data_IF_656718235363
#
_entry.id   IF_656718235363
#
_cell.length_a   1.000
_cell.length_b   1.000
_cell.length_c   1.000
_cell.angle_alpha   90.00
_cell.angle_beta   90.00
_cell.angle_gamma   90.00
#
_symmetry.space_group_name_H-M   'P 1'
#
loop_
_entity.id
_entity.type
_entity.pdbx_description
1 polymer ?
#
# COMPACT_ATOMS: atom_id res chain seq x y z
N UNK A 1 18.14 14.30 5.58
CA UNK A 1 17.24 14.01 4.50
C UNK A 1 17.66 13.72 3.38
N UNK A 2 16.76 12.48 3.65
CA UNK A 2 17.05 11.68 2.02
C UNK A 2 15.89 11.72 1.51
N UNK A 3 15.13 12.56 0.81
CA UNK A 3 14.16 13.24 -0.22
C UNK A 3 13.69 14.85 0.00
N UNK A 4 13.31 15.51 -0.49
CA UNK A 4 12.65 16.72 -0.48
C UNK A 4 11.67 16.91 -1.72
N UNK A 5 10.75 16.76 -1.34
CA UNK A 5 9.03 17.17 -2.25
C UNK A 5 8.07 16.49 -1.93
N UNK A 6 7.15 17.29 -1.93
CA UNK A 6 5.56 16.85 -1.57
C UNK A 6 5.27 14.87 -1.09
N UNK A 7 5.19 14.80 -0.25
CA UNK A 7 5.69 13.73 -0.03
C UNK A 7 4.59 13.17 1.35
N UNK A 8 4.19 11.77 1.39
CA UNK A 8 2.70 11.52 2.39
C UNK A 8 3.00 10.12 2.81
N UNK A 9 2.98 9.27 3.80
CA UNK A 9 2.29 7.94 4.02
C UNK A 9 3.53 7.20 3.78
N UNK A 10 4.93 7.43 4.51
CA UNK A 10 6.00 6.80 4.15
C UNK A 10 5.88 5.21 4.33
N UNK A 11 6.75 4.30 3.81
CA UNK A 11 6.37 2.79 4.13
C UNK A 11 7.87 2.45 4.01
N UNK A 12 8.75 1.80 5.23
CA UNK A 12 9.76 1.05 4.79
C UNK A 12 10.15 -0.33 4.59
N UNK A 13 10.91 -0.57 4.19
CA UNK A 13 10.95 -2.47 3.61
C UNK A 13 12.27 -2.60 3.87
N UNK A 14 13.01 -3.59 4.27
CA UNK A 14 14.43 -4.49 4.15
C UNK A 14 14.06 -5.50 3.99
N UNK A 15 14.90 -5.72 2.67
CA UNK A 15 14.61 -6.98 1.80
C UNK A 15 15.42 -8.24 2.49
N UNK A 16 15.86 -9.10 2.18
CA UNK A 16 16.43 -10.14 2.28
C UNK A 16 17.85 -10.20 2.43
N UNK A 17 18.14 -9.65 1.09
CA UNK A 17 19.81 -8.55 0.66
C UNK A 17 20.08 -7.93 1.40
N UNK A 18 19.48 -7.09 2.39
CA UNK A 18 19.64 -6.36 3.31
C UNK A 18 19.53 -4.76 2.34
N UNK A 19 19.11 -4.77 1.24
CA UNK A 19 18.37 -3.33 1.11
C UNK A 19 17.64 -2.94 1.70
N UNK A 20 17.36 -1.40 1.74
CA UNK A 20 16.70 -1.21 2.39
C UNK A 20 15.52 -0.09 1.11
N UNK A 21 14.53 0.05 1.60
CA UNK A 21 13.35 0.19 0.12
C UNK A 21 12.42 1.50 1.29
N UNK A 22 12.56 2.40 0.99
CA UNK A 22 10.82 3.57 1.56
C UNK A 22 10.46 3.76 -0.16
N UNK A 23 9.76 3.49 0.64
CA UNK A 23 8.40 3.71 -0.42
C UNK A 23 6.81 4.72 0.20
N UNK A 24 6.69 5.42 -0.58
CA UNK A 24 5.70 6.55 -0.27
C UNK A 24 4.89 7.48 -1.74
N UNK A 25 3.77 8.24 -1.28
CA UNK A 25 3.14 9.25 -2.06
C UNK A 25 3.93 10.33 -2.25
N UNK A 26 4.38 10.35 -3.79
CA UNK A 26 5.17 11.65 -4.63
C UNK A 26 3.47 12.19 -5.25
N UNK A 27 3.45 13.51 -4.13
CA UNK A 27 2.18 14.10 -4.88
C UNK A 27 2.56 15.85 -5.04
N UNK A 28 3.12 15.26 -6.70
CA UNK A 28 3.58 16.74 -7.20
C UNK A 28 2.51 17.81 -7.42
N UNK A 29 2.19 18.52 -6.99
CA UNK A 29 0.54 19.20 -7.32
C UNK A 29 0.74 19.84 -8.41
N UNK A 30 2.00 20.24 -9.18
CA UNK A 30 2.16 20.81 -10.01
C UNK A 30 2.25 20.64 -11.26
N UNK A 31 2.92 19.03 -11.76
CA UNK A 31 2.83 18.19 -12.95
C UNK A 31 1.60 17.49 -12.94
N UNK A 32 1.01 17.00 -11.80
CA UNK A 32 -0.61 16.36 -12.02
C UNK A 32 0.45 14.72 -12.31
N UNK A 33 1.98 14.82 -11.73
CA UNK A 33 2.47 13.24 -11.70
C UNK A 33 2.89 12.47 -10.44
N UNK A 34 1.61 12.28 -9.85
CA UNK A 34 1.51 11.49 -8.36
C UNK A 34 1.57 10.46 -8.65
N UNK A 35 2.32 9.47 -7.74
CA UNK A 35 1.98 7.87 -7.60
C UNK A 35 3.38 7.62 -6.33
N UNK A 36 3.25 6.25 -6.49
CA UNK A 36 4.19 5.85 -5.20
C UNK A 36 5.82 5.92 -5.89
N UNK A 37 6.30 6.44 -5.29
CA UNK A 37 8.23 6.31 -5.74
C UNK A 37 8.51 5.47 -4.65
N UNK A 38 10.22 5.57 -4.94
CA UNK A 38 10.68 4.70 -3.99
C UNK A 38 11.94 5.19 -4.20
N UNK A 39 12.63 5.06 -2.81
CA UNK A 39 14.16 5.03 -2.36
C UNK A 39 14.69 4.59 -2.03
N UNK A 40 16.12 4.03 -2.03
CA UNK A 40 17.12 2.51 -2.28
C UNK A 40 17.83 3.14 -1.50
N UNK A 41 18.64 2.15 -0.27
CA UNK A 41 20.17 2.32 -0.10
C UNK A 41 20.38 0.90 -0.09
N UNK A 42 21.67 0.60 0.08
CA UNK A 42 22.53 -0.52 -0.07
C UNK A 42 23.31 -0.77 1.16
N UNK A 43 23.32 0.48 2.21
CA UNK A 43 24.57 0.62 2.73
C UNK A 43 23.86 0.32 4.57
N UNK A 44 23.34 0.19 4.77
CA UNK A 44 22.41 0.46 5.80
C UNK A 44 21.73 1.95 5.86
N UNK A 45 21.55 2.27 5.38
CA UNK A 45 20.88 3.42 5.52
C UNK A 45 21.50 4.68 5.47
N UNK A 46 22.96 4.71 4.66
CA UNK A 46 24.19 5.71 5.10
C UNK A 46 23.96 6.40 3.88
N UNK A 47 23.80 6.10 2.89
CA UNK A 47 23.33 6.43 1.20
C UNK A 47 22.25 6.29 0.88
N UNK A 48 21.50 6.83 -0.05
CA UNK A 48 20.32 6.92 -0.63
C UNK A 48 20.25 7.43 -2.21
N UNK A 49 19.68 6.32 -3.07
CA UNK A 49 19.19 6.85 -4.40
C UNK A 49 17.85 6.60 -4.64
N UNK A 50 17.45 8.02 -5.68
CA UNK A 50 16.30 7.95 -6.00
C UNK A 50 16.09 7.09 -6.98
N UNK A 51 14.97 6.65 -6.97
CA UNK A 51 14.55 5.58 -7.93
C UNK A 51 13.59 6.12 -8.69
N UNK A 52 12.54 7.44 -8.25
CA UNK A 52 11.40 7.70 -8.92
C UNK A 52 10.28 6.61 -8.39
N UNK A 53 9.46 7.62 -9.69
CA UNK A 53 7.98 6.67 -9.32
C UNK A 53 8.32 5.11 -9.80
N UNK A 54 7.60 4.00 -9.10
CA UNK A 54 7.50 2.64 -9.30
C UNK A 54 6.69 2.45 -9.67
N UNK A 55 5.39 2.86 -9.19
CA UNK A 55 4.11 2.88 -9.32
C UNK A 55 2.86 4.04 -9.98
N UNK A 56 1.99 3.71 -10.72
CA UNK A 56 1.36 4.88 -10.97
C UNK A 56 0.24 3.66 -11.67
N UNK A 57 -1.02 5.05 -11.90
CA UNK A 57 -2.32 4.32 -12.61
C UNK A 57 -2.39 4.26 -14.15
N UNK A 58 -1.47 5.45 -14.74
CA UNK A 58 -1.49 5.41 -16.17
C UNK A 58 -0.47 5.88 -17.05
N UNK A 59 0.40 5.45 -17.80
CA UNK A 59 1.33 6.46 -18.53
C UNK A 59 0.57 7.58 -18.80
N UNK A 60 1.47 8.31 -18.38
CA UNK A 60 1.41 10.04 -18.79
C UNK A 60 0.44 10.82 -18.19
N UNK A 61 0.25 11.50 -18.30
CA UNK A 61 -0.79 12.23 -17.36
C UNK A 61 -1.93 12.78 -17.31
N UNK A 62 -2.91 11.98 -16.35
CA UNK A 62 -4.45 12.20 -16.67
C UNK A 62 -4.76 13.32 -15.79
N UNK A 63 -5.39 14.78 -16.47
CA UNK A 63 -5.48 16.02 -15.79
C UNK A 63 -6.75 16.47 -16.56
N UNK A 64 -7.82 16.30 -15.04
CA UNK A 64 -8.68 17.06 -15.28
C UNK A 64 -9.43 18.63 -15.87
N UNK A 65 -10.11 18.75 -16.55
CA UNK A 65 -10.25 20.74 -16.73
C UNK A 65 -9.82 21.38 -15.88
N UNK A 66 -9.20 20.83 -14.75
CA UNK A 66 -8.81 21.95 -13.50
C UNK A 66 -7.41 21.84 -13.63
N UNK A 67 -7.17 21.12 -14.08
CA UNK A 67 -5.66 21.23 -14.16
C UNK A 67 -4.75 19.93 -13.24
N UNK A 68 -5.61 19.02 -12.38
CA UNK A 68 -5.79 18.23 -11.41
C UNK A 68 -5.56 17.03 -11.88
N UNK A 69 -4.85 16.14 -11.40
CA UNK A 69 -4.44 14.57 -11.41
C UNK A 69 -5.61 13.78 -11.49
N UNK A 70 -6.26 12.88 -12.66
CA UNK A 70 -7.41 12.06 -12.16
C UNK A 70 -7.08 10.77 -11.27
N UNK A 71 -5.91 10.05 -11.81
CA UNK A 71 -5.83 9.10 -10.83
C UNK A 71 -4.17 9.01 -9.99
N UNK A 72 -4.35 8.27 -8.74
CA UNK A 72 -2.92 8.32 -8.27
C UNK A 72 -3.10 7.23 -7.01
N UNK A 73 -2.12 6.63 -7.45
CA UNK A 73 -1.58 5.51 -5.88
C UNK A 73 -0.49 5.95 -5.11
N UNK A 74 -1.63 5.97 -3.68
CA UNK A 74 -0.90 6.06 -2.66
C UNK A 74 -0.72 5.06 -1.47
N UNK A 75 -0.43 5.43 -0.25
CA UNK A 75 -0.57 4.88 0.50
C UNK A 75 0.27 3.55 0.50
N UNK A 76 1.47 3.39 0.04
CA UNK A 76 2.01 2.28 -0.22
C UNK A 76 2.45 1.28 0.71
N UNK A 77 1.87 -0.12 0.74
CA UNK A 77 2.35 -1.02 1.86
C UNK A 77 2.76 -1.96 1.04
N UNK A 78 4.07 -2.58 1.14
CA UNK A 78 5.00 -3.20 -0.02
C UNK A 78 5.74 -4.35 1.32
N UNK A 79 5.81 -5.50 0.35
CA UNK A 79 6.23 -7.20 1.27
C UNK A 79 7.60 -7.40 0.20
N UNK A 80 8.34 -7.99 0.58
CA UNK A 80 9.13 -8.99 -0.25
C UNK A 80 7.98 -10.35 -0.15
N UNK A 81 7.54 -11.35 -1.12
CA UNK A 81 6.85 -12.36 -0.85
C UNK A 81 7.79 -13.42 -0.05
N UNK A 82 7.74 -14.34 0.60
CA UNK A 82 8.27 -15.41 1.27
C UNK A 82 8.50 -16.56 0.21
N UNK A 83 10.03 -17.01 0.10
CA UNK A 83 10.61 -18.18 -0.52
C UNK A 83 10.40 -17.84 -2.19
N UNK A 84 10.27 -15.76 -2.45
CA UNK A 84 10.92 -15.24 -3.76
C UNK A 84 11.19 -14.05 -3.64
N UNK A 85 11.88 -13.61 -4.51
CA UNK A 85 12.56 -12.04 -4.82
C UNK A 85 11.52 -11.18 -5.22
N UNK A 86 10.23 -12.00 -5.60
CA UNK A 86 9.06 -10.86 -5.90
C UNK A 86 8.63 -9.84 -4.46
N UNK A 87 8.76 -8.67 -5.02
CA UNK A 87 8.20 -7.53 -4.11
C UNK A 87 6.77 -7.20 -4.37
N UNK A 88 5.78 -7.32 -3.39
CA UNK A 88 4.20 -7.46 -3.48
C UNK A 88 4.14 -5.74 -3.07
N UNK A 89 3.36 -4.91 -3.57
CA UNK A 89 2.57 -3.50 -2.92
C UNK A 89 1.65 -3.50 -3.34
N UNK A 90 0.58 -2.77 -2.01
CA UNK A 90 -0.59 -2.82 -1.85
C UNK A 90 -0.53 -1.20 -2.25
N UNK A 91 -1.97 -0.47 -3.08
CA UNK A 91 -1.99 1.07 -2.91
C UNK A 91 -2.83 1.10 -2.75
N UNK A 92 -3.26 2.66 -2.37
CA UNK A 92 -4.61 3.12 -2.51
C UNK A 92 -4.41 3.66 -3.84
N UNK A 93 -5.85 3.34 -4.96
CA UNK A 93 -5.60 4.37 -6.27
C UNK A 93 -6.75 5.13 -5.94
N UNK A 94 -6.87 6.16 -6.48
CA UNK A 94 -8.08 7.59 -6.10
C UNK A 94 -7.60 7.38 -7.93
N UNK A 95 -9.49 7.73 -7.95
CA UNK A 95 -10.48 7.35 -9.16
C UNK A 95 -11.11 8.96 -8.97
N UNK A 96 -10.43 10.17 -9.93
CA UNK A 96 -11.37 11.46 -9.28
C UNK A 96 -12.70 11.88 -10.62
N UNK A 97 -12.56 10.67 -11.66
CA UNK A 97 -13.35 10.75 -12.52
C UNK A 97 -14.97 9.82 -12.29
N UNK A 98 -14.65 9.05 -11.45
CA UNK A 98 -15.77 8.09 -10.81
C UNK A 98 -16.15 8.97 -9.65
N UNK A 99 -15.94 10.37 -9.35
CA UNK A 99 -16.50 10.83 -7.54
C UNK A 99 -15.87 11.03 -7.06
N UNK A 100 -14.42 10.66 -7.10
CA UNK A 100 -13.00 10.89 -6.13
C UNK A 100 -13.20 9.90 -5.61
N UNK A 101 -13.61 8.40 -5.79
CA UNK A 101 -13.36 7.30 -5.39
C UNK A 101 -12.23 6.63 -5.02
N UNK A 102 -11.75 5.53 -4.28
CA UNK A 102 -10.44 5.12 -4.07
C UNK A 102 -10.37 3.59 -4.07
N UNK A 103 -9.75 2.54 -4.43
CA UNK A 103 -9.68 1.26 -4.57
C UNK A 103 -8.48 0.81 -4.29
N UNK A 104 -8.00 -0.53 -3.84
CA UNK A 104 -6.99 -0.73 -3.39
C UNK A 104 -6.70 -1.05 -5.09
N UNK A 105 -5.17 -1.43 -5.11
CA UNK A 105 -4.52 -2.14 -6.17
C UNK A 105 -3.31 -2.70 -5.82
N UNK A 106 -2.81 -4.05 -6.15
CA UNK A 106 -2.17 -4.48 -6.05
C UNK A 106 -0.93 -4.67 -7.44
N UNK A 107 0.54 -3.91 -7.07
CA UNK A 107 1.77 -4.21 -8.15
C UNK A 107 2.74 -5.04 -7.08
N UNK A 108 3.01 -6.00 -8.80
CA UNK A 108 4.17 -6.65 -8.17
C UNK A 108 5.37 -6.77 -9.11
N UNK A 109 6.46 -6.35 -8.60
CA UNK A 109 8.00 -6.86 -9.36
C UNK A 109 8.79 -7.76 -9.29
N UNK A 110 9.32 -8.53 -9.71
CA UNK A 110 10.24 -9.38 -9.91
C UNK A 110 11.21 -9.20 -10.28
N UNK A 111 11.94 -7.89 -10.92
CA UNK A 111 12.83 -7.43 -11.11
C UNK A 111 13.37 -6.34 -10.20
N UNK A 112 13.24 -6.16 -8.94
CA UNK A 112 13.46 -5.09 -7.97
C UNK A 112 13.07 -3.40 -8.49
N UNK A 113 11.88 -3.08 -9.57
CA UNK A 113 11.62 -2.20 -9.66
C UNK A 113 12.58 -1.82 -10.85
N UNK A 114 13.26 -2.73 -11.89
CA UNK A 114 14.44 -2.37 -13.04
C UNK A 114 13.09 -1.89 -14.36
N UNK A 115 11.65 -2.60 -14.09
CA UNK A 115 10.90 -2.12 -15.28
C UNK A 115 10.30 -0.74 -14.71
N UNK A 116 10.58 -0.24 -14.02
CA UNK A 116 9.28 0.55 -13.41
C UNK A 116 9.12 1.92 -14.16
N UNK A 117 7.74 2.68 -14.31
CA UNK A 117 6.92 2.61 -13.49
C UNK A 117 5.95 1.28 -13.97
N UNK A 118 5.32 0.50 -13.12
CA UNK A 118 4.11 -0.35 -13.57
C UNK A 118 2.80 0.63 -13.21
N UNK A 119 2.16 0.20 -14.45
CA UNK A 119 0.92 0.91 -14.61
C UNK A 119 -0.47 0.34 -14.98
N UNK A 120 -1.28 0.41 -14.61
CA UNK A 120 -2.69 -0.26 -14.37
C UNK A 120 -2.87 -0.89 -15.97
N UNK A 121 -2.79 -0.43 -17.00
CA UNK A 121 -3.25 -1.02 -18.12
C UNK A 121 -1.77 -1.86 -18.59
N UNK A 122 -0.67 -2.09 -18.13
CA UNK A 122 0.35 -2.87 -18.05
C UNK A 122 0.21 -4.40 -17.73
N UNK A 123 0.22 -5.05 -18.32
CA UNK A 123 0.27 -6.76 -18.04
C UNK A 123 1.40 -7.10 -18.72
N UNK A 124 3.09 -7.53 -17.69
CA UNK A 124 3.77 -8.13 -18.12
C UNK A 124 3.63 -9.31 -17.26
N UNK A 125 4.61 -10.52 -18.03
CA UNK A 125 4.33 -11.34 -17.51
C UNK A 125 4.82 -11.75 -16.11
N UNK A 126 5.41 -10.91 -15.64
CA UNK A 126 6.26 -11.04 -14.66
C UNK A 126 5.66 -10.10 -13.41
N UNK A 127 5.39 -8.80 -14.25
CA UNK A 127 5.39 -7.48 -13.35
C UNK A 127 4.26 -6.57 -13.92
N UNK A 128 3.50 -6.49 -13.23
CA UNK A 128 2.04 -6.28 -13.20
C UNK A 128 1.63 -5.10 -11.72
N UNK A 129 0.45 -4.16 -12.26
CA UNK A 129 -0.70 -3.88 -11.41
C UNK A 129 -1.78 -3.74 -12.26
N UNK A 130 -2.70 -4.42 -10.94
CA UNK A 130 -4.41 -4.25 -11.08
C UNK A 130 -4.68 -3.38 -9.83
N UNK A 131 -6.08 -3.14 -9.96
CA UNK A 131 -7.09 -2.90 -9.54
C UNK A 131 -7.40 -3.71 -8.88
N UNK A 132 -7.59 -3.95 -7.23
CA UNK A 132 -7.91 -5.16 -6.95
C UNK A 132 -9.44 -5.30 -5.95
N UNK A 133 -9.74 -4.02 -5.18
CA UNK A 133 -10.86 -3.80 -4.57
C UNK A 133 -11.41 -2.36 -4.64
N UNK A 134 -12.71 -2.33 -5.09
CA UNK A 134 -13.37 -1.27 -5.27
C UNK A 134 -13.93 -0.44 -4.44
N UNK A 135 -13.97 0.73 -4.31
CA UNK A 135 -14.30 1.49 -2.61
C UNK A 135 -13.95 1.58 -1.84
N UNK A 136 -12.46 1.02 -1.56
CA UNK A 136 -11.87 0.84 -0.66
C UNK A 136 -10.37 1.64 -0.67
N UNK A 137 -9.76 1.85 0.81
CA UNK A 137 -8.65 2.89 1.13
C UNK A 137 -8.26 2.71 1.96
N UNK A 138 -7.07 2.95 2.32
CA UNK A 138 -5.60 2.59 3.40
C UNK A 138 -5.27 0.98 3.34
N UNK A 139 -4.39 0.56 2.65
CA UNK A 139 -4.42 -0.90 2.54
C UNK A 139 -3.11 -1.01 3.27
N UNK A 140 -2.94 -2.42 3.98
CA UNK A 140 -1.54 -2.83 4.50
C UNK A 140 -1.80 -4.38 4.68
N UNK A 141 -0.63 -4.38 3.60
CA UNK A 141 -0.11 -5.90 3.41
C UNK A 141 0.97 -6.39 4.52
N UNK A 142 0.69 -7.58 4.79
CA UNK A 142 1.93 -8.79 5.52
C UNK A 142 1.62 -9.91 5.33
N UNK A 143 2.50 -10.43 5.43
CA UNK A 143 2.84 -12.50 5.10
C UNK A 143 3.29 -13.06 6.35
N UNK A 144 2.32 -14.03 6.71
CA UNK A 144 3.46 -15.36 7.73
C UNK A 144 4.10 -16.35 7.29
N UNK A 145 4.93 -16.27 8.52
CA UNK A 145 6.14 -17.28 7.90
C UNK A 145 6.21 -18.33 6.92
N UNK A 146 4.47 -19.19 7.30
CA UNK A 146 3.95 -20.45 6.91
C UNK A 146 3.80 -19.54 4.68
N UNK A 147 3.06 -18.69 5.18
CA UNK A 147 3.64 -17.85 3.32
C UNK A 147 1.71 -17.11 3.21
N UNK A 148 0.86 -17.52 3.90
CA UNK A 148 -0.42 -16.75 4.08
C UNK A 148 -0.02 -15.25 3.79
N UNK A 149 -0.99 -14.78 3.20
CA UNK A 149 -0.81 -12.85 2.86
C UNK A 149 -2.06 -12.69 3.78
N UNK A 150 -1.99 -11.40 4.44
CA UNK A 150 -3.12 -10.49 4.86
C UNK A 150 -3.19 -9.40 4.26
N UNK A 151 -4.03 -8.97 3.62
CA UNK A 151 -4.65 -7.62 2.93
C UNK A 151 -5.23 -7.27 4.14
N UNK A 152 -4.76 -5.95 4.63
CA UNK A 152 -6.27 -5.03 5.13
C UNK A 152 -6.42 -3.85 4.81
N UNK A 153 -7.70 -3.15 4.57
CA UNK A 153 -8.15 -1.86 4.37
C UNK A 153 -9.13 -1.71 4.59
N UNK A 154 -10.06 -0.20 4.44
CA UNK A 154 -10.84 0.09 5.17
C UNK A 154 -12.14 1.16 4.01
N UNK A 155 -13.35 -0.32 3.95
CA UNK A 155 -14.14 -0.10 3.47
C UNK A 155 -15.66 0.39 4.09
N UNK A 156 -16.25 1.37 3.19
CA UNK A 156 -17.68 1.65 4.11
C UNK A 156 -17.14 2.06 5.36
N UNK A 157 -15.95 2.61 5.92
CA UNK A 157 -15.66 2.93 7.08
C UNK A 157 -15.24 1.72 7.66
N UNK A 158 -15.50 0.21 7.67
CA UNK A 158 -15.08 -0.77 7.90
C UNK A 158 -13.48 -1.14 8.04
N UNK A 159 -13.18 -1.90 9.17
CA UNK A 159 -12.26 -2.27 8.65
C UNK A 159 -11.81 -3.70 8.24
N UNK A 160 -11.49 -3.93 7.28
CA UNK A 160 -11.69 -5.16 6.44
C UNK A 160 -10.77 -5.68 6.38
N UNK A 161 -10.31 -7.15 6.51
CA UNK A 161 -9.12 -8.32 5.73
C UNK A 161 -9.84 -9.02 5.38
N UNK A 162 -8.59 -10.00 4.57
CA UNK A 162 -8.65 -11.05 3.93
C UNK A 162 -7.63 -11.76 3.73
N UNK A 163 -7.40 -12.91 3.82
CA UNK A 163 -6.23 -13.71 3.53
C UNK A 163 -6.21 -14.32 2.67
N UNK A 164 -4.83 -14.30 1.75
CA UNK A 164 -4.39 -14.58 0.69
C UNK A 164 -3.35 -15.72 0.30
N UNK A 165 -2.69 -15.91 -0.79
CA UNK A 165 -2.13 -17.20 -0.61
C UNK A 165 -0.64 -16.50 -1.12
N UNK A 166 0.26 -17.20 -1.18
CA UNK A 166 1.69 -16.93 -1.14
C UNK A 166 2.54 -15.47 -2.30
N UNK A 167 1.90 -15.36 -2.96
CA UNK A 167 1.76 -14.79 -4.23
C UNK A 167 1.49 -13.33 -4.08
N UNK A 168 0.43 -13.28 -2.72
CA UNK A 168 -0.16 -12.15 -2.74
C UNK A 168 -1.32 -11.46 -4.08
N UNK A 169 -2.11 -12.64 -4.84
CA UNK A 169 -2.40 -12.49 -5.65
C UNK A 169 -3.85 -13.46 -5.99
N UNK A 170 -4.00 -13.68 -4.94
CA UNK A 170 -5.62 -14.75 -4.81
C UNK A 170 -5.89 -14.57 -3.04
N UNK A 171 -7.29 -13.90 -3.23
CA UNK A 171 -7.78 -13.55 -1.56
C UNK A 171 -9.36 -14.60 -1.22
N UNK A 172 -9.33 -14.81 -0.32
CA UNK A 172 -10.58 -15.42 -0.03
C UNK A 172 -11.35 -14.80 0.79
N UNK A 173 -11.98 -14.92 1.81
CA UNK A 173 -13.48 -14.36 2.54
C UNK A 173 -13.20 -13.19 3.21
N UNK A 174 -13.75 -11.92 2.97
CA UNK A 174 -13.64 -10.82 4.26
C UNK A 174 -13.46 -10.90 5.55
N UNK A 175 -13.20 -10.73 6.51
CA UNK A 175 -13.15 -10.49 8.42
C UNK A 175 -13.33 -9.18 8.52
N UNK A 176 -14.14 -8.69 9.34
CA UNK A 176 -14.12 -7.40 9.67
C UNK A 176 -14.09 -8.02 11.57
N UNK A 177 -12.87 -8.05 12.17
CA UNK A 177 -12.47 -8.22 13.43
C UNK A 177 -13.25 -6.89 14.33
N UNK A 178 -13.03 -5.69 13.50
CA UNK A 178 -14.09 -5.00 14.78
C UNK A 178 -15.40 -4.00 14.23
N UNK A 179 -15.95 -3.94 15.61
CA UNK A 179 -17.21 -3.70 14.88
C UNK A 179 -17.54 -2.32 14.93
N UNK A 180 -16.63 -1.38 15.42
CA UNK A 180 -16.88 -0.06 14.58
C UNK A 180 -16.17 0.52 13.30
N UNK A 181 -16.78 1.91 13.42
CA UNK A 181 -16.58 2.58 12.35
C UNK A 181 -14.41 3.02 12.46
N UNK A 182 -13.97 3.12 11.68
CA UNK A 182 -12.80 4.03 11.75
C UNK A 182 -11.76 3.98 10.56
N UNK A 183 -10.62 4.55 10.19
CA UNK A 183 -9.90 4.37 9.53
C UNK A 183 -8.05 4.55 9.50
N UNK A 184 -7.60 4.27 8.45
CA UNK A 184 -6.27 4.19 8.50
C UNK A 184 -5.64 3.12 9.43
N UNK A 185 -5.97 2.05 9.35
CA UNK A 185 -5.82 0.90 10.14
C UNK A 185 -4.63 0.26 9.82
N UNK A 186 -3.92 -0.87 10.50
CA UNK A 186 -2.89 -1.18 10.22
C UNK A 186 -2.62 -2.61 11.15
N UNK A 187 -1.67 -3.66 10.53
CA UNK A 187 -1.88 -5.11 10.71
C UNK A 187 -0.04 -5.64 11.16
N UNK A 188 0.50 -6.04 11.45
CA UNK A 188 1.31 -6.46 11.89
C UNK A 188 1.84 -8.08 12.40
N UNK A 189 2.34 -9.08 11.73
CA UNK A 189 2.55 -9.93 12.80
C UNK A 189 3.95 -9.84 13.60
N UNK A 190 3.06 -11.02 14.41
CA UNK A 190 4.00 -10.57 16.18
C UNK A 190 4.63 -11.83 16.09
N UNK A 191 4.23 -13.15 15.96
CA UNK A 191 4.87 -14.31 15.49
C UNK A 191 3.94 -15.28 14.68
N UNK A 192 4.55 -16.59 14.65
CA UNK A 192 4.12 -17.69 13.09
C UNK A 192 2.77 -17.86 13.08
N UNK A 193 2.20 -17.20 14.27
CA UNK A 193 0.78 -17.78 14.43
C UNK A 193 -0.56 -16.77 15.02
N UNK A 194 0.45 -15.68 15.17
CA UNK A 194 -0.25 -14.38 15.81
C UNK A 194 -0.14 -12.71 14.77
N UNK A 195 -1.77 -12.40 14.16
CA UNK A 195 -1.61 -11.43 13.73
C UNK A 195 -2.54 -10.03 14.91
N UNK A 196 -1.49 -9.01 14.87
CA UNK A 196 -2.18 -7.86 15.95
C UNK A 196 -2.82 -6.79 14.75
N UNK A 197 -4.14 -6.62 14.47
CA UNK A 197 -4.69 -5.56 14.04
C UNK A 197 -4.96 -3.92 14.80
N UNK A 198 -5.06 -3.05 14.44
CA UNK A 198 -4.63 -1.90 15.06
C UNK A 198 -5.83 -0.86 14.26
N UNK A 199 -6.67 -0.19 14.87
CA UNK A 199 -7.32 0.85 14.32
C UNK A 199 -7.92 2.04 14.93
N UNK A 200 -7.59 3.71 14.58
CA UNK A 200 -8.23 4.23 15.13
C UNK A 200 -10.09 4.15 15.64
N UNK A 201 -10.83 4.33 15.63
CA UNK A 201 -11.84 4.03 16.16
C UNK A 201 -12.70 4.93 16.77
N UNK A 202 -14.21 5.50 15.99
CA UNK A 202 -14.91 6.32 16.21
C UNK A 202 -15.80 5.93 17.43
N UNK A 203 -15.33 5.47 18.99
CA UNK A 203 -15.68 5.19 20.01
C UNK A 203 -15.39 6.57 21.24
N UNK A 204 -16.00 6.84 22.02
CA UNK A 204 -15.58 7.44 22.90
C UNK A 204 -15.18 6.16 24.09
N UNK A 205 -13.82 6.50 25.24
CA UNK A 205 -13.47 6.05 25.95
C UNK A 205 -14.61 6.00 27.39
N UNK A 206 -14.68 6.03 28.37
CA UNK A 206 -15.32 6.84 29.75
C UNK A 206 -15.07 8.05 30.29
N UNK A 207 -13.98 8.44 29.90
CA UNK A 207 -13.88 10.20 29.76
C UNK A 207 -14.38 10.64 28.46
N UNK A 208 -15.39 10.17 27.52
CA UNK A 208 -15.56 11.11 26.71
C UNK A 208 -14.89 11.58 25.54
N UNK A 209 -13.52 10.33 25.71
CA UNK A 209 -12.28 11.15 24.42
C UNK A 209 -12.64 9.66 23.27
N UNK A 210 -11.86 10.08 22.46
CA UNK A 210 -11.75 9.16 20.95
C UNK A 210 -10.57 8.22 21.49
N UNK A 211 -10.27 6.89 21.03
CA UNK A 211 -9.57 6.04 21.67
C UNK A 211 -9.16 5.48 20.47
N UNK A 212 -8.00 4.84 20.09
CA UNK A 212 -7.70 3.38 19.61
C UNK A 212 -8.39 1.89 20.00
N UNK A 213 -8.40 1.23 19.36
CA UNK A 213 -9.01 -0.67 19.02
C UNK A 213 -7.83 -1.45 18.62
N UNK A 214 -7.06 -1.95 19.77
CA UNK A 214 -6.75 -3.06 19.29
C UNK A 214 -7.25 -4.38 19.46
N UNK A 215 -6.86 -5.40 18.40
CA UNK A 215 -7.22 -6.69 18.65
C UNK A 215 -6.22 -7.24 18.15
N UNK A 216 -5.72 -8.48 19.22
CA UNK A 216 -5.05 -9.31 18.60
C UNK A 216 -5.95 -10.72 18.60
N UNK A 217 -5.20 -11.41 17.21
CA UNK A 217 -5.95 -12.56 16.88
C UNK A 217 -5.38 -13.82 16.30
#
# INVERSE_FOLDING_TARGET
>A
IIYQGTTWEPYALQLRSGEIQVYFTDSEPLTADSGTAMLRSMDNGRTWTVVGKVIRQKTGLAIDGSGKQIYSDQMPSARELNNSTKIAVATETRFRDEGDVYHISMAWSSDNWASAPLTGDEVGPSDRKLNFVQKAAAPYLVQFPSGETVLSYNASSLFTMQVGNAEASQWGETYQPFSGKGYWGATEIIDPHTLVAAMPATFVNSENKDAARIQIG
#
